data_IF_835432872663
#
_entry.id   IF_835432872663
#
_cell.length_a   1.000
_cell.length_b   1.000
_cell.length_c   1.000
_cell.angle_alpha   90.00
_cell.angle_beta   90.00
_cell.angle_gamma   90.00
#
_symmetry.space_group_name_H-M   'P 1'
#
loop_
_entity.id
_entity.type
_entity.pdbx_description
1 polymer ?
#
# COMPACT_ATOMS: atom_id res chain seq x y z
N UNK A 1 16.41 -13.49 -2.47
CA UNK A 1 15.82 -14.11 -1.32
C UNK A 1 15.19 -15.12 -2.06
N UNK A 2 14.59 -15.69 -2.97
CA UNK A 2 13.94 -16.75 -3.54
C UNK A 2 14.73 -17.50 -4.47
N UNK A 3 15.28 -18.43 -4.92
CA UNK A 3 15.66 -19.26 -5.33
C UNK A 3 15.12 -21.21 -5.85
N UNK A 4 14.87 -21.46 -7.07
CA UNK A 4 14.83 -22.92 -7.51
C UNK A 4 15.78 -23.73 -8.14
N UNK A 5 17.04 -23.48 -7.20
CA UNK A 5 18.10 -24.17 -7.31
C UNK A 5 17.99 -24.86 -5.83
N UNK A 6 17.52 -26.30 -5.39
CA UNK A 6 17.60 -27.11 -4.78
C UNK A 6 18.57 -27.25 -3.52
N UNK A 7 19.93 -27.34 -4.45
CA UNK A 7 21.15 -27.91 -4.24
C UNK A 7 21.60 -26.42 -3.54
N UNK A 8 21.11 -25.40 -3.52
CA UNK A 8 21.64 -24.21 -2.37
C UNK A 8 21.01 -24.43 -1.08
N UNK A 9 19.56 -25.22 -1.19
CA UNK A 9 18.73 -25.21 0.41
C UNK A 9 18.97 -26.15 1.33
N UNK A 10 19.48 -26.31 1.84
CA UNK A 10 20.08 -27.21 3.22
C UNK A 10 19.77 -27.14 4.02
N UNK A 11 18.81 -26.02 4.55
CA UNK A 11 17.85 -25.73 6.07
C UNK A 11 16.25 -26.53 6.24
N UNK A 12 15.55 -27.34 6.83
CA UNK A 12 13.95 -27.00 6.52
C UNK A 12 13.90 -25.81 7.29
N UNK A 13 12.79 -25.23 6.72
CA UNK A 13 11.67 -24.64 7.94
C UNK A 13 10.56 -25.10 7.82
N UNK A 14 9.94 -25.36 9.09
CA UNK A 14 8.63 -25.64 9.02
C UNK A 14 7.58 -24.69 10.24
N UNK A 15 7.03 -24.09 9.48
CA UNK A 15 5.65 -23.27 10.34
C UNK A 15 4.41 -24.00 10.51
N UNK A 16 4.11 -23.64 12.09
CA UNK A 16 3.45 -24.43 12.52
C UNK A 16 2.29 -23.85 13.83
N UNK A 17 0.94 -24.23 13.32
CA UNK A 17 -0.08 -23.57 14.20
C UNK A 17 0.03 -24.18 15.42
N UNK A 18 -0.55 -23.41 16.61
CA UNK A 18 -0.09 -24.06 17.98
C UNK A 18 -1.91 -25.37 18.04
N UNK A 19 -2.63 -25.07 16.89
CA UNK A 19 -3.85 -26.18 17.09
C UNK A 19 -3.70 -27.32 16.56
N UNK A 20 -2.38 -27.37 15.92
CA UNK A 20 -2.08 -28.40 14.81
C UNK A 20 -1.19 -29.13 15.26
N UNK A 21 -0.21 -28.49 16.42
CA UNK A 21 1.69 -28.88 17.45
C UNK A 21 1.07 -30.72 17.82
N UNK A 22 0.06 -30.77 18.13
CA UNK A 22 0.15 -32.16 18.87
C UNK A 22 0.08 -33.16 17.96
N UNK A 23 -0.98 -32.88 17.40
CA UNK A 23 -1.21 -33.95 15.67
C UNK A 23 0.29 -34.29 14.79
N UNK A 24 0.87 -32.75 14.59
CA UNK A 24 2.24 -32.83 14.28
C UNK A 24 3.60 -33.51 14.65
N UNK A 25 3.66 -33.45 15.93
CA UNK A 25 4.80 -33.87 16.79
C UNK A 25 4.45 -35.27 17.35
N UNK A 26 3.26 -35.92 17.26
CA UNK A 26 3.33 -37.36 17.55
C UNK A 26 3.59 -38.13 15.95
N UNK A 27 3.61 -37.45 14.75
CA UNK A 27 4.11 -37.74 13.64
C UNK A 27 5.78 -37.39 13.83
N UNK A 28 6.43 -36.97 14.73
CA UNK A 28 8.11 -36.84 14.56
C UNK A 28 8.64 -37.97 15.28
N UNK A 29 9.92 -38.19 14.63
CA UNK A 29 10.82 -39.23 15.88
C UNK A 29 11.06 -38.55 16.87
N UNK A 30 11.53 -39.45 18.23
CA UNK A 30 11.70 -38.92 18.86
C UNK A 30 12.57 -38.16 19.40
N UNK A 31 13.64 -37.93 18.95
CA UNK A 31 14.44 -37.05 19.26
C UNK A 31 14.17 -35.77 18.83
N UNK A 32 13.09 -35.50 17.86
CA UNK A 32 12.22 -34.08 17.88
C UNK A 32 11.11 -34.09 18.55
N UNK A 33 10.62 -34.84 19.18
CA UNK A 33 9.70 -34.87 20.12
C UNK A 33 10.29 -34.24 21.25
N UNK A 34 10.95 -35.12 21.75
CA UNK A 34 11.84 -34.88 23.17
C UNK A 34 12.46 -33.36 23.15
N UNK A 35 12.95 -32.87 22.24
CA UNK A 35 13.77 -31.62 21.33
C UNK A 35 13.05 -30.25 21.82
N UNK A 36 11.35 -30.65 21.35
CA UNK A 36 10.05 -29.51 21.43
C UNK A 36 9.61 -29.82 23.09
N UNK A 37 9.68 -30.72 23.74
CA UNK A 37 9.05 -30.68 24.81
C UNK A 37 10.28 -30.19 25.94
N UNK A 38 11.80 -30.53 25.88
CA UNK A 38 13.13 -29.90 26.19
C UNK A 38 12.76 -28.61 26.05
N UNK A 39 12.45 -28.04 25.32
CA UNK A 39 12.32 -26.42 24.64
C UNK A 39 11.08 -25.80 24.79
N UNK A 40 9.88 -26.54 25.91
CA UNK A 40 8.75 -25.74 25.52
C UNK A 40 7.97 -25.04 24.67
N UNK A 41 8.24 -26.17 23.46
CA UNK A 41 7.68 -25.07 22.18
C UNK A 41 6.36 -25.83 21.69
N UNK A 42 5.09 -25.32 21.59
CA UNK A 42 3.98 -25.46 21.67
C UNK A 42 3.47 -24.84 19.96
N UNK A 43 4.08 -24.32 19.45
CA UNK A 43 3.70 -23.63 18.25
C UNK A 43 3.12 -22.55 18.53
N UNK A 44 3.27 -21.75 19.42
CA UNK A 44 2.83 -20.35 19.85
C UNK A 44 3.11 -19.29 19.01
N UNK A 45 3.05 -18.46 19.03
CA UNK A 45 3.15 -17.15 17.98
C UNK A 45 4.44 -16.42 18.15
N UNK A 46 5.12 -16.29 17.25
CA UNK A 46 6.42 -15.99 16.65
C UNK A 46 7.47 -16.38 17.87
N UNK A 47 7.49 -17.98 18.06
CA UNK A 47 8.67 -18.99 19.03
C UNK A 47 8.98 -19.54 17.73
N UNK A 48 10.36 -19.46 18.13
CA UNK A 48 10.89 -20.26 17.08
C UNK A 48 12.24 -21.17 17.72
N UNK A 49 12.02 -22.66 17.52
CA UNK A 49 12.83 -23.56 17.91
C UNK A 49 14.27 -23.91 16.53
N UNK A 50 15.23 -24.12 16.80
CA UNK A 50 16.67 -24.54 16.12
C UNK A 50 16.62 -25.97 16.74
N UNK A 51 16.42 -26.82 15.74
CA UNK A 51 16.63 -28.26 15.83
C UNK A 51 18.21 -28.38 15.42
N UNK A 52 18.99 -29.00 16.04
CA UNK A 52 20.43 -29.49 15.35
C UNK A 52 20.78 -30.54 15.18
N UNK A 53 21.48 -31.16 13.90
CA UNK A 53 22.35 -32.49 13.65
C UNK A 53 22.65 -32.52 15.03
N UNK A 54 23.19 -34.07 15.07
CA UNK A 54 24.25 -34.57 16.28
C UNK A 54 25.80 -33.85 16.29
N UNK A 55 25.77 -33.39 15.42
CA UNK A 55 27.51 -32.44 15.08
C UNK A 55 27.24 -31.19 15.43
N UNK A 56 26.21 -30.78 15.49
CA UNK A 56 25.98 -29.11 15.90
C UNK A 56 25.24 -28.60 15.00
N UNK A 57 25.62 -29.13 13.27
CA UNK A 57 24.68 -28.54 12.20
C UNK A 57 23.36 -27.78 11.90
N UNK A 58 22.56 -26.79 11.85
CA UNK A 58 21.45 -26.75 12.11
C UNK A 58 20.49 -28.06 11.17
N UNK A 59 19.83 -28.24 11.63
CA UNK A 59 18.96 -29.18 10.82
C UNK A 59 17.47 -28.63 10.43
N UNK A 60 16.66 -28.10 11.20
CA UNK A 60 15.40 -27.99 10.99
C UNK A 60 15.32 -26.72 12.17
N UNK A 61 14.40 -25.60 11.64
CA UNK A 61 13.59 -24.71 12.06
C UNK A 61 12.51 -24.69 12.44
N UNK A 62 11.34 -24.52 13.08
CA UNK A 62 10.51 -24.44 13.43
C UNK A 62 10.08 -23.20 14.37
N UNK A 63 9.14 -22.66 13.64
CA UNK A 63 8.32 -21.30 13.70
C UNK A 63 7.13 -21.67 13.75
N UNK A 64 6.54 -21.15 15.18
CA UNK A 64 5.15 -21.18 16.04
C UNK A 64 4.85 -19.48 15.17
N UNK A 65 3.19 -19.93 14.23
CA UNK A 65 2.43 -19.19 13.92
C UNK A 65 1.00 -18.81 15.22
N UNK A 66 0.95 -19.43 15.86
CA UNK A 66 0.09 -19.41 17.27
C UNK A 66 -1.46 -19.47 16.40
N UNK A 67 -2.30 -19.48 17.48
CA UNK A 67 -3.96 -19.56 17.30
C UNK A 67 -4.36 -18.85 16.10
N UNK A 68 -3.57 -17.90 16.08
CA UNK A 68 -4.19 -16.67 15.14
C UNK A 68 -3.43 -16.68 13.42
N UNK A 69 -2.96 -17.63 13.51
CA UNK A 69 -1.74 -17.76 12.30
C UNK A 69 -1.04 -16.65 11.60
N UNK A 70 -0.46 -16.15 13.22
CA UNK A 70 0.36 -14.90 12.68
C UNK A 70 1.63 -15.15 12.18
N UNK A 71 2.32 -14.75 10.82
CA UNK A 71 3.26 -14.80 10.30
C UNK A 71 4.67 -14.08 10.59
N UNK A 72 4.35 -12.78 11.60
CA UNK A 72 5.71 -12.65 11.97
C UNK A 72 7.08 -13.11 12.61
N UNK A 73 7.02 -13.88 13.09
CA UNK A 73 7.72 -15.03 13.43
C UNK A 73 8.54 -15.64 11.98
N UNK A 74 7.66 -16.14 11.09
CA UNK A 74 8.80 -16.01 9.63
C UNK A 74 9.35 -14.43 9.56
N UNK A 75 9.13 -13.47 9.59
CA UNK A 75 9.60 -12.39 9.27
C UNK A 75 10.68 -12.21 10.18
N UNK A 76 10.57 -11.82 11.33
CA UNK A 76 11.68 -11.92 12.09
C UNK A 76 12.61 -13.05 12.16
N UNK A 77 12.35 -14.36 11.96
CA UNK A 77 13.68 -15.11 11.68
C UNK A 77 14.37 -14.43 10.50
N UNK A 78 13.49 -14.02 8.99
CA UNK A 78 14.17 -13.88 8.23
C UNK A 78 15.06 -12.64 7.98
N UNK A 79 14.68 -11.53 9.12
CA UNK A 79 15.15 -10.34 9.28
C UNK A 79 16.65 -10.62 9.84
N UNK A 80 17.06 -11.50 10.69
CA UNK A 80 17.78 -12.10 12.16
C UNK A 80 18.93 -12.97 11.63
N UNK A 81 18.26 -13.97 10.36
CA UNK A 81 19.54 -15.19 9.96
C UNK A 81 19.87 -15.08 8.96
N UNK A 82 21.08 -15.33 8.94
CA UNK A 82 21.28 -15.47 7.17
C UNK A 82 21.48 -17.48 7.38
N UNK A 83 21.50 -17.64 5.77
CA UNK A 83 21.23 -19.38 5.71
C UNK A 83 20.47 -19.17 4.31
N UNK A 84 20.34 -20.55 3.83
CA UNK A 84 19.71 -21.23 2.56
C UNK A 84 19.05 -22.04 3.09
N UNK A 85 17.29 -21.85 2.89
CA UNK A 85 16.41 -22.91 3.79
C UNK A 85 15.71 -23.08 2.19
N UNK A 86 14.85 -24.05 2.90
CA UNK A 86 13.72 -24.84 2.06
C UNK A 86 12.39 -25.11 3.59
N UNK A 87 11.20 -24.16 2.50
CA UNK A 87 9.74 -24.35 3.30
C UNK A 87 9.73 -26.20 3.18
N UNK A 88 8.87 -26.27 4.13
CA UNK A 88 8.10 -27.87 4.77
C UNK A 88 6.93 -27.44 4.85
N UNK A 89 6.30 -27.66 3.98
CA UNK A 89 4.87 -26.90 4.69
C UNK A 89 3.65 -27.96 3.58
N UNK A 90 3.35 -28.82 4.27
CA UNK A 90 1.90 -29.61 3.52
C UNK A 90 0.59 -28.71 3.64
N UNK A 91 0.57 -27.40 3.10
CA UNK A 91 -0.68 -26.20 3.08
C UNK A 91 -1.40 -26.32 1.20
N UNK A 92 -2.27 -26.03 1.61
CA UNK A 92 -2.40 -25.13 0.29
C UNK A 92 -1.37 -24.40 -0.75
N UNK A 93 -0.81 -24.25 -1.52
CA UNK A 93 -0.51 -23.43 -2.16
C UNK A 93 -0.44 -22.19 -1.86
N UNK A 94 -1.88 -21.48 -1.68
CA UNK A 94 -1.78 -20.27 -0.80
C UNK A 94 -1.16 -19.32 0.33
N UNK A 95 -1.72 -20.82 1.14
CA UNK A 95 -0.87 -20.53 2.40
C UNK A 95 1.17 -20.45 2.58
N UNK A 96 1.38 -20.93 1.28
CA UNK A 96 2.57 -21.35 0.86
C UNK A 96 3.35 -19.55 0.37
N UNK A 97 2.72 -19.02 -0.58
CA UNK A 97 2.75 -18.21 -1.06
C UNK A 97 2.77 -16.92 0.25
N UNK A 98 1.93 -17.34 0.95
CA UNK A 98 2.00 -16.27 2.41
C UNK A 98 3.02 -16.07 3.27
N UNK A 99 3.75 -17.40 3.28
CA UNK A 99 4.75 -17.61 4.10
C UNK A 99 5.97 -17.09 3.48
N UNK A 100 6.13 -17.16 1.85
CA UNK A 100 7.25 -16.67 1.74
C UNK A 100 7.19 -14.80 0.93
N UNK A 101 5.96 -14.56 0.85
CA UNK A 101 6.30 -13.50 1.09
C UNK A 101 6.43 -12.63 2.68
N UNK A 102 5.98 -13.16 3.45
CA UNK A 102 6.56 -12.36 4.89
C UNK A 102 7.76 -12.91 5.28
N UNK A 103 8.56 -14.03 4.63
CA UNK A 103 9.79 -14.21 4.62
C UNK A 103 10.45 -13.25 3.97
N UNK A 104 10.30 -12.73 2.76
CA UNK A 104 10.92 -11.22 1.78
C UNK A 104 10.39 -9.86 2.54
N UNK A 105 8.98 -9.92 2.79
CA UNK A 105 9.13 -8.53 3.85
C UNK A 105 10.11 -8.13 5.43
N UNK A 106 10.32 -9.44 6.06
CA UNK A 106 11.37 -9.60 7.25
C UNK A 106 12.92 -9.36 6.45
N UNK A 107 13.25 -9.84 5.22
CA UNK A 107 14.40 -9.76 4.82
C UNK A 107 14.70 -8.04 4.23
N UNK A 108 13.54 -6.91 4.38
CA UNK A 108 14.12 -5.40 3.85
C UNK A 108 14.54 -5.15 4.89
N UNK A 109 15.62 -4.72 4.37
CA UNK A 109 16.36 -3.08 5.24
C UNK A 109 16.50 -1.73 4.24
N UNK A 110 15.73 -0.63 4.69
CA UNK A 110 16.01 0.87 4.02
C UNK A 110 17.70 0.66 4.47
N UNK A 111 18.07 1.05 2.77
CA UNK A 111 19.82 2.14 2.80
C UNK A 111 20.59 0.30 3.14
N UNK A 112 20.40 -0.28 3.45
CA UNK A 112 21.37 -1.73 3.64
C UNK A 112 21.42 -3.05 3.20
N UNK A 113 22.17 -3.76 2.43
CA UNK A 113 21.93 -5.22 2.22
C UNK A 113 20.99 -5.88 2.90
N UNK A 114 20.24 -6.41 1.87
CA UNK A 114 19.28 -7.24 3.02
C UNK A 114 20.50 -8.59 3.17
N UNK A 115 19.58 -9.79 4.48
CA UNK A 115 20.31 -10.50 5.24
C UNK A 115 20.34 -11.33 3.30
N UNK A 116 21.63 -12.43 3.33
CA UNK A 116 22.09 -12.99 2.28
C UNK A 116 21.49 -14.29 2.88
N UNK A 117 19.89 -14.73 3.23
CA UNK A 117 19.04 -15.92 3.40
C UNK A 117 18.41 -16.12 1.89
N UNK A 118 18.29 -17.29 1.50
CA UNK A 118 17.36 -17.76 0.32
C UNK A 118 16.63 -19.03 0.89
N UNK A 119 15.24 -18.67 0.00
CA UNK A 119 14.03 -19.84 0.45
C UNK A 119 13.63 -20.61 -0.75
N UNK A 120 13.84 -21.98 -1.01
CA UNK A 120 13.72 -22.04 -2.13
C UNK A 120 12.07 -22.64 -2.51
N UNK A 121 11.73 -21.85 -3.72
CA UNK A 121 10.50 -22.17 -4.32
C UNK A 121 10.04 -23.08 -5.57
N UNK A 122 9.64 -23.86 -5.72
CA UNK A 122 9.60 -25.13 -6.33
C UNK A 122 8.95 -24.90 -8.16
N UNK A 123 8.00 -23.73 -7.71
CA UNK A 123 7.42 -23.40 -9.20
C UNK A 123 8.04 -22.59 -9.87
N UNK A 124 8.23 -22.48 -10.97
CA UNK A 124 8.95 -21.41 -11.55
C UNK A 124 7.70 -20.18 -11.80
N UNK A 125 6.61 -20.32 -11.88
CA UNK A 125 5.87 -19.12 -11.91
C UNK A 125 5.40 -18.40 -10.53
N UNK A 126 5.12 -19.22 -9.86
CA UNK A 126 5.54 -18.73 -8.27
C UNK A 126 6.89 -17.96 -8.21
N UNK A 127 7.94 -18.42 -8.32
CA UNK A 127 9.17 -17.71 -8.56
C UNK A 127 8.59 -16.51 -8.92
N UNK A 128 8.45 -16.50 -10.06
CA UNK A 128 8.89 -15.19 -10.62
C UNK A 128 7.56 -14.44 -9.92
N UNK A 129 6.24 -14.71 -9.53
CA UNK A 129 5.34 -13.63 -8.67
C UNK A 129 6.11 -13.11 -7.54
N UNK A 130 6.78 -13.89 -6.83
CA UNK A 130 7.43 -13.36 -5.49
C UNK A 130 8.48 -12.67 -5.82
N UNK A 131 9.47 -12.96 -6.64
CA UNK A 131 10.82 -12.05 -7.50
C UNK A 131 9.73 -10.61 -7.57
N UNK A 132 9.11 -10.58 -8.62
CA UNK A 132 8.17 -8.79 -9.36
C UNK A 132 7.66 -8.83 -7.68
N UNK A 133 6.97 -9.40 -6.84
CA UNK A 133 6.21 -8.48 -5.67
C UNK A 133 7.35 -7.87 -4.84
N UNK A 134 8.57 -8.71 -4.40
CA UNK A 134 9.82 -8.11 -3.68
C UNK A 134 10.02 -7.50 -4.02
N UNK A 135 10.81 -6.94 -5.16
CA UNK A 135 10.96 -5.99 -6.00
C UNK A 135 10.06 -4.66 -6.06
N UNK A 136 8.87 -4.93 -6.50
CA UNK A 136 8.02 -3.40 -6.59
C UNK A 136 7.77 -3.48 -4.97
N UNK A 137 7.26 -4.39 -4.18
CA UNK A 137 7.23 -3.83 -2.59
C UNK A 137 8.60 -2.99 -1.83
N UNK A 138 9.57 -3.43 -2.31
CA UNK A 138 10.99 -2.91 -1.94
C UNK A 138 11.14 -1.31 -2.41
N UNK A 139 11.00 -1.50 -3.91
CA UNK A 139 10.68 0.42 -4.30
C UNK A 139 9.47 1.11 -3.63
N UNK A 140 8.65 0.76 -2.96
CA UNK A 140 7.05 1.49 -2.70
C UNK A 140 7.79 1.72 -1.30
N UNK A 141 8.42 0.71 -0.74
CA UNK A 141 9.07 1.14 0.85
C UNK A 141 10.39 1.67 1.20
N UNK A 142 10.97 1.66 0.26
CA UNK A 142 11.99 2.86 -0.60
C UNK A 142 11.53 4.16 -0.52
N UNK A 143 10.69 4.34 -1.21
CA UNK A 143 10.06 5.83 -1.73
C UNK A 143 9.20 6.00 0.41
N UNK A 144 8.62 5.40 0.65
CA UNK A 144 8.15 6.15 2.05
C UNK A 144 8.74 6.08 2.55
N UNK A 145 10.39 5.47 2.68
CA UNK A 145 11.27 5.51 3.95
C UNK A 145 12.26 6.41 3.80
N UNK A 146 11.86 6.93 2.29
CA UNK A 146 12.92 7.96 2.03
C UNK A 146 12.85 9.59 2.45
N UNK A 147 13.72 9.85 3.29
CA UNK A 147 13.13 11.75 3.63
C UNK A 147 13.12 12.48 2.52
N UNK A 148 12.38 13.80 2.65
CA UNK A 148 11.53 14.50 1.90
C UNK A 148 12.59 15.50 1.48
N UNK A 149 13.78 15.67 2.17
CA UNK A 149 14.68 16.68 1.10
C UNK A 149 15.17 15.88 0.45
N UNK A 150 15.21 14.27 0.53
CA UNK A 150 15.67 13.54 -0.44
C UNK A 150 14.45 13.23 -1.78
N UNK A 151 13.60 12.74 -1.20
CA UNK A 151 11.89 12.60 -1.88
C UNK A 151 10.79 13.36 -1.91
N UNK A 152 11.26 14.73 -2.98
CA UNK A 152 10.54 15.63 -3.39
C UNK A 152 9.81 15.21 -4.61
N UNK A 153 8.42 16.25 -4.79
CA UNK A 153 7.68 15.88 -6.21
C UNK A 153 8.73 15.83 -7.50
N UNK A 154 9.97 16.51 -7.66
CA UNK A 154 10.46 16.65 -8.59
C UNK A 154 11.36 15.07 -8.28
N UNK A 155 12.25 14.81 -7.61
CA UNK A 155 13.04 13.76 -7.68
C UNK A 155 11.89 12.49 -7.46
N UNK A 156 10.86 12.69 -7.22
CA UNK A 156 10.28 11.01 -6.82
C UNK A 156 9.67 10.92 -8.85
N UNK A 157 9.16 11.99 -8.96
CA UNK A 157 9.19 11.81 -10.78
C UNK A 157 10.39 11.52 -11.35
N UNK A 158 11.22 12.16 -11.23
CA UNK A 158 12.56 11.40 -11.64
C UNK A 158 13.38 10.03 -11.15
N UNK A 159 13.01 9.68 -9.94
CA UNK A 159 13.01 8.32 -9.81
C UNK A 159 12.49 7.32 -11.03
N UNK A 160 10.91 7.73 -10.84
CA UNK A 160 10.28 7.18 -11.20
C UNK A 160 10.55 6.64 -12.80
N UNK A 161 10.77 7.70 -13.78
CA UNK A 161 11.42 7.87 -15.01
C UNK A 161 12.80 7.13 -15.62
N UNK A 162 13.67 7.42 -14.38
CA UNK A 162 14.86 6.26 -14.68
C UNK A 162 14.72 4.85 -13.70
N UNK A 163 13.97 4.61 -13.59
CA UNK A 163 13.57 2.94 -12.85
C UNK A 163 13.57 1.79 -13.77
N UNK A 164 14.25 0.70 -13.82
CA UNK A 164 14.19 -0.06 -14.92
C UNK A 164 12.86 -0.65 -15.34
N UNK A 165 11.62 -0.42 -14.19
CA UNK A 165 10.43 -1.90 -13.96
C UNK A 165 9.73 -0.65 -14.84
N UNK A 166 9.62 1.21 -15.42
CA UNK A 166 9.19 2.09 -15.90
C UNK A 166 9.34 2.12 -17.45
N UNK A 167 10.73 1.32 -18.27
CA UNK A 167 11.30 1.36 -19.12
C UNK A 167 10.17 1.35 -20.26
N UNK A 168 9.39 0.36 -20.48
CA UNK A 168 8.47 -0.03 -21.04
C UNK A 168 6.98 0.85 -21.30
N UNK A 169 6.79 1.57 -20.74
CA UNK A 169 5.38 2.24 -19.95
C UNK A 169 5.73 3.33 -20.44
N UNK A 170 4.35 3.69 -21.08
CA UNK A 170 4.02 5.62 -22.03
C UNK A 170 4.04 6.49 -20.56
N UNK A 171 4.78 7.86 -20.61
CA UNK A 171 4.83 8.49 -19.94
C UNK A 171 4.09 9.70 -20.49
N UNK A 172 3.26 10.84 -19.72
CA UNK A 172 2.34 11.71 -20.58
C UNK A 172 3.01 12.95 -19.58
N UNK A 173 3.89 13.64 -20.27
CA UNK A 173 4.92 14.87 -19.22
C UNK A 173 3.69 15.82 -19.35
N UNK A 174 3.96 17.31 -18.24
CA UNK A 174 3.08 17.97 -18.07
C UNK A 174 3.94 19.17 -17.74
N UNK A 175 3.83 20.59 -18.13
CA UNK A 175 4.36 21.66 -18.22
C UNK A 175 3.94 22.05 -16.57
N UNK A 176 4.53 22.86 -16.22
CA UNK A 176 4.10 23.51 -15.14
C UNK A 176 2.84 24.54 -15.47
N UNK A 177 2.84 25.56 -16.41
CA UNK A 177 1.77 25.68 -16.74
C UNK A 177 0.18 24.63 -17.08
N UNK A 178 0.49 23.77 -17.60
CA UNK A 178 -0.22 22.28 -17.57
C UNK A 178 -0.89 22.29 -16.66
N UNK A 179 0.19 21.81 -15.53
CA UNK A 179 -0.28 21.69 -13.80
C UNK A 179 -1.45 22.62 -13.43
N UNK A 180 -0.85 23.68 -13.41
CA UNK A 180 -1.90 25.05 -13.33
C UNK A 180 -3.08 24.93 -13.67
N UNK A 181 -3.20 24.79 -14.62
CA UNK A 181 -4.71 25.15 -15.51
C UNK A 181 -5.29 23.40 -15.44
N UNK A 182 -4.48 22.26 -15.59
CA UNK A 182 -5.45 21.02 -15.81
C UNK A 182 -5.16 19.97 -14.15
N UNK A 183 -4.37 20.85 -13.31
CA UNK A 183 -4.59 20.19 -11.83
C UNK A 183 -4.27 21.33 -10.64
N UNK A 184 -5.40 22.49 -10.97
CA UNK A 184 -5.40 23.51 -10.51
C UNK A 184 -5.52 23.31 -8.63
N UNK A 185 -6.18 22.42 -8.22
CA UNK A 185 -6.13 21.80 -6.92
C UNK A 185 -4.76 21.46 -6.45
N UNK A 186 -4.32 21.01 -6.80
CA UNK A 186 -2.99 20.30 -6.67
C UNK A 186 -1.87 21.10 -6.28
N UNK A 187 -2.05 22.31 -7.57
CA UNK A 187 -1.16 23.55 -7.67
C UNK A 187 -1.37 24.31 -6.26
N UNK A 188 -2.38 24.33 -6.00
CA UNK A 188 -3.11 24.91 -5.01
C UNK A 188 -2.29 24.52 -3.70
N UNK A 189 -2.07 23.66 -3.37
CA UNK A 189 -1.63 22.61 -2.06
C UNK A 189 -0.14 23.08 -2.76
N UNK A 190 0.42 22.89 -3.62
CA UNK A 190 2.01 23.04 -3.82
C UNK A 190 2.70 23.92 -4.10
N UNK A 191 1.88 25.06 -4.42
CA UNK A 191 2.01 26.87 -4.46
C UNK A 191 3.09 27.28 -3.29
N UNK A 192 2.83 26.77 -2.36
CA UNK A 192 3.63 27.11 -0.93
C UNK A 192 4.81 26.71 -1.03
N UNK A 193 5.40 25.56 -1.77
CA UNK A 193 6.85 24.79 -1.59
C UNK A 193 7.60 25.94 -2.52
N UNK A 194 8.95 25.62 -2.59
CA UNK A 194 10.07 26.18 -3.26
C UNK A 194 9.90 25.14 -4.83
N UNK A 195 9.68 23.94 -4.36
CA UNK A 195 9.95 22.47 -5.25
C UNK A 195 8.09 22.68 -5.65
N UNK A 196 7.98 22.92 -7.28
CA UNK A 196 6.60 22.76 -7.39
C UNK A 196 6.28 21.60 -7.97
N UNK A 197 4.84 21.57 -7.70
CA UNK A 197 3.62 20.36 -7.82
C UNK A 197 4.35 19.33 -9.65
N UNK A 198 3.81 18.21 -9.21
CA UNK A 198 4.65 17.42 -10.24
C UNK A 198 3.37 16.39 -10.76
N UNK A 199 2.92 15.85 -11.84
CA UNK A 199 2.26 14.55 -12.08
C UNK A 199 2.81 13.81 -12.56
N UNK A 200 2.88 12.45 -11.87
CA UNK A 200 3.26 11.07 -12.79
C UNK A 200 2.02 10.55 -13.35
N UNK A 201 2.01 10.85 -14.54
CA UNK A 201 0.99 10.18 -15.17
C UNK A 201 1.58 8.88 -16.21
N UNK A 202 1.38 7.72 -16.20
CA UNK A 202 1.92 5.96 -16.88
C UNK A 202 0.95 5.79 -17.80
N UNK A 203 0.75 5.16 -18.88
CA UNK A 203 -0.02 3.75 -19.21
C UNK A 203 1.11 2.69 -19.93
N UNK A 204 0.16 1.67 -19.61
CA UNK A 204 0.90 0.37 -19.76
C UNK A 204 0.90 0.32 -21.64
N UNK A 205 0.01 0.91 -21.71
CA UNK A 205 -0.16 0.69 -23.82
C UNK A 205 -0.98 2.06 -24.12
N UNK A 206 -1.24 2.25 -25.25
CA UNK A 206 -1.39 3.46 -26.18
C UNK A 206 -3.46 2.87 -25.82
N UNK A 207 -3.42 4.78 -24.87
CA UNK A 207 -5.50 4.40 -24.91
C UNK A 207 -5.80 4.71 -25.88
N UNK A 208 -6.93 4.59 -26.59
CA UNK A 208 -8.44 4.66 -27.04
C UNK A 208 -9.51 5.17 -26.63
N UNK A 209 -10.08 5.83 -27.71
CA UNK A 209 -11.59 6.38 -27.00
C UNK A 209 -12.44 5.22 -26.48
N UNK A 210 -12.25 3.94 -27.46
CA UNK A 210 -12.93 3.06 -26.88
C UNK A 210 -12.50 1.74 -26.07
N UNK A 211 -11.33 2.34 -25.25
CA UNK A 211 -10.56 1.45 -24.10
C UNK A 211 -11.37 1.82 -22.82
N UNK A 212 -11.57 0.75 -21.98
CA UNK A 212 -12.14 0.70 -20.95
C UNK A 212 -10.55 0.63 -19.79
N UNK A 213 -9.69 1.18 -19.31
CA UNK A 213 -8.93 1.17 -18.82
C UNK A 213 -9.00 0.85 -16.90
N UNK A 214 -8.06 0.17 -16.39
CA UNK A 214 -8.26 0.13 -15.02
C UNK A 214 -7.34 1.45 -14.69
N UNK A 215 -7.72 2.42 -13.62
CA UNK A 215 -7.13 3.83 -13.08
C UNK A 215 -6.67 3.02 -12.21
N UNK A 216 -5.45 3.56 -11.64
CA UNK A 216 -4.66 3.55 -10.08
C UNK A 216 -4.40 4.88 -10.03
N UNK A 217 -5.08 5.43 -8.58
CA UNK A 217 -4.76 6.72 -8.36
C UNK A 217 -3.23 7.06 -6.77
N UNK A 218 -2.42 7.16 -6.86
CA UNK A 218 -2.25 7.45 -5.57
C UNK A 218 -1.94 8.98 -5.10
N UNK A 219 -2.17 9.24 -4.03
CA UNK A 219 -1.67 10.63 -2.88
C UNK A 219 -0.47 10.45 -3.05
N UNK A 220 0.32 11.74 -3.72
CA UNK A 220 1.35 12.27 -3.26
C UNK A 220 2.07 13.23 -2.90
N UNK A 221 1.21 13.34 -1.53
CA UNK A 221 1.72 14.70 -0.78
C UNK A 221 3.64 14.09 -0.11
N UNK A 222 4.38 14.91 -0.73
CA UNK A 222 5.92 13.72 -0.27
C UNK A 222 5.95 14.50 1.12
N UNK A 223 5.41 15.83 1.64
CA UNK A 223 6.04 16.11 3.02
C UNK A 223 4.75 16.94 3.13
N UNK A 224 3.69 17.13 4.42
CA UNK A 224 2.58 17.38 5.06
C UNK A 224 2.94 18.33 6.11
N UNK A 225 2.85 19.57 6.46
CA UNK A 225 3.42 20.39 7.62
C UNK A 225 1.84 20.28 7.90
N UNK A 226 0.76 20.30 6.98
CA UNK A 226 -0.98 20.97 7.27
C UNK A 226 -1.06 21.86 6.71
N UNK A 227 -0.25 22.52 6.39
CA UNK A 227 -0.22 24.10 5.68
C UNK A 227 -0.43 25.07 6.70
N UNK A 228 -1.23 25.92 6.47
CA UNK A 228 -1.61 27.31 7.80
C UNK A 228 -1.94 26.32 8.91
N UNK A 229 -3.28 25.81 8.92
CA UNK A 229 -3.71 24.76 9.73
C UNK A 229 -2.48 23.89 10.46
N UNK A 230 -1.29 24.17 10.98
CA UNK A 230 0.06 23.43 10.93
C UNK A 230 -0.17 22.14 11.89
N UNK A 231 0.70 21.52 11.85
CA UNK A 231 0.36 19.91 12.31
C UNK A 231 0.79 20.29 13.55
N UNK A 232 -0.02 19.77 14.69
CA UNK A 232 0.29 19.79 16.59
C UNK A 232 1.32 18.71 16.77
N UNK A 233 2.29 19.08 17.73
CA UNK A 233 3.27 18.46 18.52
C UNK A 233 4.08 17.75 17.51
N UNK A 234 4.19 15.94 17.87
CA UNK A 234 4.80 15.52 17.29
C UNK A 234 4.29 14.58 16.00
N UNK A 235 3.39 15.01 15.69
CA UNK A 235 2.40 14.73 14.20
C UNK A 235 3.30 14.84 12.80
N UNK A 236 3.91 15.96 12.99
CA UNK A 236 5.07 15.92 11.37
C UNK A 236 5.61 15.12 10.86
N UNK A 237 6.13 14.91 12.26
CA UNK A 237 7.62 13.88 11.91
C UNK A 237 7.93 12.93 10.89
N UNK A 238 6.66 11.99 10.70
CA UNK A 238 6.49 11.22 9.79
C UNK A 238 5.95 11.48 8.78
N UNK A 239 5.74 12.68 8.44
CA UNK A 239 4.78 12.98 7.40
C UNK A 239 5.59 12.96 6.01
N UNK A 240 6.58 12.42 6.17
CA UNK A 240 7.55 11.63 4.66
C UNK A 240 6.71 10.63 4.38
N UNK A 241 5.90 9.90 5.25
CA UNK A 241 4.77 8.82 4.46
C UNK A 241 3.92 9.38 4.03
N UNK A 242 3.75 10.68 4.12
CA UNK A 242 2.43 11.09 3.30
C UNK A 242 2.17 11.31 2.04
N UNK A 243 2.96 10.29 0.90
CA UNK A 243 3.05 10.01 -0.75
C UNK A 243 3.02 8.32 -0.22
N UNK A 244 2.46 7.58 0.70
CA UNK A 244 2.30 6.22 0.45
C UNK A 244 1.16 5.81 0.05
N UNK A 245 0.12 6.44 -0.42
CA UNK A 245 -1.13 6.41 -0.98
C UNK A 245 -0.21 6.50 -3.05
N UNK A 246 0.92 7.11 -3.18
CA UNK A 246 1.30 6.89 -4.25
C UNK A 246 2.10 5.82 -4.79
N UNK A 247 3.03 5.43 -3.43
CA UNK A 247 4.08 4.28 -2.94
C UNK A 247 3.12 2.87 -3.34
N UNK A 248 2.13 2.91 -2.54
CA UNK A 248 1.30 1.48 -2.82
C UNK A 248 0.69 1.49 -4.19
N UNK A 249 0.01 2.84 -4.93
CA UNK A 249 -0.60 2.58 -6.24
C UNK A 249 0.77 2.24 -7.16
N UNK A 250 1.95 2.88 -7.03
CA UNK A 250 2.76 2.11 -7.78
C UNK A 250 3.21 0.78 -8.10
N UNK A 251 3.27 -0.20 -6.73
CA UNK A 251 3.58 -1.50 -6.64
C UNK A 251 2.30 -1.77 -7.07
N UNK A 252 1.15 -1.79 -7.03
CA UNK A 252 -0.31 -2.34 -7.54
C UNK A 252 0.15 -2.21 -9.02
N UNK A 253 0.51 -1.32 -9.24
CA UNK A 253 0.72 -1.21 -11.18
C UNK A 253 1.12 -1.91 -11.73
N UNK A 254 2.54 -1.99 -11.13
CA UNK A 254 3.78 -2.78 -11.37
C UNK A 254 3.26 -4.01 -11.22
N UNK A 255 2.45 -4.28 -9.78
CA UNK A 255 2.01 -5.92 -10.00
C UNK A 255 0.90 -6.21 -10.81
N UNK A 256 -0.16 -5.26 -11.22
CA UNK A 256 -1.07 -5.63 -12.32
C UNK A 256 -0.52 -5.83 -13.78
N UNK A 257 0.56 -5.11 -14.14
CA UNK A 257 1.08 -5.10 -15.55
C UNK A 257 1.62 -6.47 -15.44
N UNK A 258 2.55 -7.07 -14.64
CA UNK A 258 2.57 -8.19 -14.30
C UNK A 258 1.87 -9.66 -14.39
N UNK A 259 0.76 -9.51 -14.10
CA UNK A 259 -0.60 -10.62 -13.80
C UNK A 259 -1.67 -10.07 -14.80
N UNK A 260 -2.12 -8.87 -15.30
CA UNK A 260 -3.15 -8.42 -16.20
C UNK A 260 -2.49 -8.60 -17.69
N UNK A 261 -1.91 -9.32 -18.31
CA UNK A 261 -1.12 -9.03 -19.85
C UNK A 261 -2.16 -8.38 -20.91
N UNK A 262 -3.40 -8.77 -20.64
CA UNK A 262 -4.62 -8.09 -21.82
C UNK A 262 -4.72 -6.69 -21.04
N UNK A 263 -4.86 -6.74 -20.32
CA UNK A 263 -5.34 -5.37 -19.38
C UNK A 263 -5.21 -3.70 -19.91
N UNK A 264 -5.88 -2.69 -19.92
CA UNK A 264 -5.48 -1.35 -20.04
C UNK A 264 -5.11 -1.03 -18.99
N UNK A 265 -3.96 -0.33 -18.20
CA UNK A 265 -3.37 0.26 -16.82
C UNK A 265 -2.74 1.61 -17.08
N UNK A 266 -3.43 2.36 -16.46
CA UNK A 266 -2.91 3.90 -16.38
C UNK A 266 -2.72 4.31 -14.61
N UNK A 267 -1.82 4.93 -14.47
CA UNK A 267 -1.24 5.24 -13.02
C UNK A 267 -1.25 6.75 -13.26
N UNK A 268 -1.87 6.86 -12.39
CA UNK A 268 -2.27 8.99 -11.89
C UNK A 268 -1.22 9.44 -10.23
N UNK A 269 -0.68 10.42 -10.57
CA UNK A 269 -0.33 10.23 -9.28
C UNK A 269 0.63 12.17 -9.24
N UNK A 270 -0.92 12.72 -8.70
CA UNK A 270 -0.76 13.77 -8.36
C UNK A 270 0.44 14.54 -7.58
N UNK A 271 1.67 15.22 -7.06
CA UNK A 271 2.38 15.29 -6.19
C UNK A 271 2.36 16.93 -5.95
N UNK A 272 2.77 16.99 -4.91
CA UNK A 272 2.98 18.33 -4.07
C UNK A 272 3.55 18.12 -2.56
N UNK A 273 3.52 19.62 -1.90
CA UNK A 273 4.23 19.34 -0.62
C UNK A 273 3.33 20.90 -0.06
N UNK A 274 3.00 20.03 1.07
CA UNK A 274 2.18 20.67 1.61
C UNK A 274 2.83 21.85 2.62
N UNK A 275 3.31 23.33 2.44
CA UNK A 275 4.11 23.99 3.09
C UNK A 275 3.99 24.97 3.72
N UNK A 276 4.72 25.66 4.61
CA UNK A 276 3.91 26.97 5.13
C UNK A 276 4.54 27.82 4.19
N UNK A 277 4.46 29.23 4.05
CA UNK A 277 4.95 30.11 3.05
C UNK A 277 3.83 31.36 2.80
N UNK A 278 4.57 32.65 2.71
CA UNK A 278 3.36 33.33 2.05
C UNK A 278 2.75 33.26 0.83
N UNK A 279 2.67 32.26 0.17
CA UNK A 279 2.13 31.54 -0.77
C UNK A 279 1.43 30.05 -0.53
N UNK A 280 0.96 29.76 0.69
CA UNK A 280 0.45 28.94 1.10
C UNK A 280 -1.23 29.04 1.41
N UNK A 281 -2.30 28.46 0.28
CA UNK A 281 -3.61 28.30 0.92
C UNK A 281 -4.24 28.51 2.01
N UNK A 282 -5.62 29.05 2.57
CA UNK A 282 -5.55 29.63 3.46
C UNK A 282 -7.20 29.13 3.89
N UNK A 283 -7.36 29.08 5.00
CA UNK A 283 -9.17 28.75 5.49
C UNK A 283 -10.09 29.61 4.93
N UNK A 284 -10.75 29.37 4.01
CA UNK A 284 -11.43 30.67 3.20
C UNK A 284 -11.12 31.02 2.02
N UNK A 285 -10.27 30.32 0.79
CA UNK A 285 -9.68 30.54 0.00
C UNK A 285 -10.55 29.99 -0.99
N UNK A 286 -10.78 29.98 -2.15
CA UNK A 286 -12.09 29.36 -2.86
C UNK A 286 -10.80 28.86 -3.99
N UNK A 287 -11.28 27.52 -4.53
CA UNK A 287 -10.22 27.41 -5.81
C UNK A 287 -11.24 26.41 -6.77
N UNK A 288 -10.77 26.60 -8.17
CA UNK A 288 -11.45 25.82 -8.84
C UNK A 288 -10.74 24.73 -9.51
N UNK A 289 -11.60 23.36 -9.21
CA UNK A 289 -10.94 22.08 -10.10
C UNK A 289 -10.96 22.95 -12.21
N UNK A 290 -10.49 21.68 -12.71
CA UNK A 290 -10.18 21.67 -13.70
C UNK A 290 -11.83 21.65 -14.44
N UNK A 291 -12.53 21.03 -13.81
CA UNK A 291 -14.52 21.06 -14.71
C UNK A 291 -14.66 22.21 -14.09
N UNK A 292 -14.16 23.40 -13.20
CA UNK A 292 -15.17 24.44 -13.18
C UNK A 292 -15.46 24.32 -11.44
N UNK A 293 -15.48 23.04 -10.99
CA UNK A 293 -16.32 23.23 -9.86
C UNK A 293 -15.25 23.89 -8.73
N UNK A 294 -15.59 24.73 -7.68
CA UNK A 294 -15.51 25.73 -7.15
C UNK A 294 -15.33 24.65 -5.36
N UNK A 295 -14.04 25.02 -5.04
CA UNK A 295 -13.49 24.13 -3.31
C UNK A 295 -13.31 25.07 -2.60
N UNK A 296 -14.11 25.55 -1.41
CA UNK A 296 -13.42 26.39 -0.12
C UNK A 296 -12.62 25.34 0.81
N UNK A 297 -11.28 25.82 1.07
CA UNK A 297 -10.59 25.25 1.41
C UNK A 297 -10.91 25.87 3.35
N UNK A 298 -11.49 24.96 3.85
CA UNK A 298 -11.70 25.28 5.00
C UNK A 298 -10.55 24.51 6.44
N UNK A 299 -10.05 23.56 5.60
CA UNK A 299 -8.96 22.95 6.74
C UNK A 299 -7.66 22.88 5.85
N UNK A 300 -6.63 23.20 6.05
CA UNK A 300 -5.36 23.08 4.89
C UNK A 300 -4.67 22.12 5.06
N UNK A 301 -4.95 20.99 6.50
CA UNK A 301 -4.78 19.60 6.49
C UNK A 301 -5.21 18.94 5.68
N UNK A 302 -6.31 19.07 4.93
CA UNK A 302 -6.99 18.43 4.29
C UNK A 302 -6.58 18.53 2.44
N UNK A 303 -4.93 18.19 2.29
CA UNK A 303 -4.54 18.76 0.96
C UNK A 303 -4.74 17.51 0.13
N UNK A 304 -4.64 16.19 0.57
CA UNK A 304 -4.49 14.82 0.41
C UNK A 304 -5.96 14.50 -1.32
N UNK A 305 -6.94 15.18 -0.42
CA UNK A 305 -8.46 15.31 -1.26
C UNK A 305 -8.15 15.64 -2.29
N UNK A 306 -7.69 17.12 -2.03
CA UNK A 306 -7.47 17.96 -3.97
C UNK A 306 -6.61 17.58 -4.69
N UNK A 307 -5.59 16.74 -4.08
CA UNK A 307 -4.77 15.85 -5.46
C UNK A 307 -5.29 14.96 -5.75
N UNK A 308 -6.54 14.21 -5.10
CA UNK A 308 -7.04 13.16 -5.73
C UNK A 308 -8.37 13.53 -6.36
N UNK A 309 -8.98 14.67 -6.18
CA UNK A 309 -10.01 15.44 -6.84
C UNK A 309 -9.73 15.39 -8.38
N UNK A 310 -8.09 16.51 -8.69
CA UNK A 310 -7.82 16.08 -9.96
C UNK A 310 -7.40 15.02 -10.51
N UNK A 311 -6.95 14.13 -10.29
CA UNK A 311 -6.48 13.11 -10.52
C UNK A 311 -7.92 12.41 -10.90
N UNK A 312 -9.23 12.40 -10.01
CA UNK A 312 -10.36 11.87 -10.66
C UNK A 312 -11.08 12.41 -11.54
N UNK A 313 -10.63 13.76 -11.72
CA UNK A 313 -11.12 14.62 -13.41
C UNK A 313 -10.38 13.60 -14.77
N UNK A 314 -9.44 14.07 -14.29
CA UNK A 314 -8.47 13.02 -15.38
C UNK A 314 -8.63 12.01 -15.63
N UNK A 315 -9.35 11.25 -15.02
CA UNK A 315 -9.53 9.60 -14.69
C UNK A 315 -10.77 9.58 -15.80
N UNK A 316 -11.56 10.82 -15.73
CA UNK A 316 -12.86 10.75 -15.68
C UNK A 316 -12.68 10.65 -17.62
N UNK A 317 -12.05 11.14 -18.25
CA UNK A 317 -11.41 11.14 -19.45
C UNK A 317 -11.12 10.02 -20.01
N UNK A 318 -10.90 9.45 -19.38
CA UNK A 318 -10.70 7.54 -20.00
C UNK A 318 -11.85 6.44 -19.58
N UNK A 319 -13.13 7.20 -19.29
CA UNK A 319 -14.08 6.57 -19.24
C UNK A 319 -13.41 4.61 -18.98
N UNK A 320 -13.04 4.89 -17.57
CA UNK A 320 -12.63 3.60 -16.51
C UNK A 320 -13.70 2.73 -16.98
N UNK A 321 -13.41 1.25 -16.62
CA UNK A 321 -14.13 0.11 -16.05
C UNK A 321 -13.72 0.17 -14.48
N UNK A 322 -12.96 0.37 -14.34
CA UNK A 322 -12.29 0.76 -12.54
C UNK A 322 -11.86 1.69 -12.18
N UNK A 323 -11.81 2.40 -10.66
CA UNK A 323 -10.95 3.18 -10.26
C UNK A 323 -10.42 2.56 -8.89
N UNK A 324 -8.68 2.48 -8.43
CA UNK A 324 -8.66 2.40 -7.00
C UNK A 324 -7.58 3.24 -7.01
N UNK A 325 -8.30 3.71 -6.06
CA UNK A 325 -7.38 4.99 -5.18
C UNK A 325 -6.59 4.97 -3.49
N UNK A 326 -5.45 5.12 -3.86
CA UNK A 326 -4.95 4.99 -2.24
C UNK A 326 -4.63 6.50 -1.73
N UNK A 327 -4.61 6.50 -0.37
CA UNK A 327 -4.02 7.74 0.58
C UNK A 327 -3.76 7.21 1.83
N UNK A 328 -3.20 8.29 2.27
CA UNK A 328 -2.84 8.32 3.26
C UNK A 328 -3.34 9.63 3.96
N UNK A 329 -4.70 9.41 4.23
CA UNK A 329 -5.93 10.82 3.76
C UNK A 329 -6.52 10.45 5.18
N UNK A 330 -6.77 10.48 6.05
CA UNK A 330 -7.16 10.67 7.23
C UNK A 330 -6.63 10.19 9.02
N UNK A 331 -6.17 10.97 10.10
CA UNK A 331 -6.09 10.27 11.24
C UNK A 331 -7.48 9.29 11.83
N UNK A 332 -8.81 9.77 11.28
CA UNK A 332 -10.22 9.09 11.59
C UNK A 332 -9.88 8.00 11.59
N UNK A 333 -9.69 7.49 10.36
CA UNK A 333 -9.34 6.14 9.43
C UNK A 333 -8.60 4.72 10.97
N UNK A 334 -7.47 5.68 10.64
CA UNK A 334 -6.33 5.40 11.62
C UNK A 334 -7.22 4.69 13.31
N UNK A 335 -7.75 6.25 14.00
CA UNK A 335 -7.79 6.14 15.15
C UNK A 335 -9.28 5.29 15.34
N UNK A 336 -10.04 4.82 14.28
CA UNK A 336 -10.78 3.61 14.25
C UNK A 336 -10.85 2.22 14.11
N UNK A 337 -9.83 1.62 13.47
CA UNK A 337 -9.45 0.75 12.90
C UNK A 337 -7.85 0.29 12.98
N UNK A 338 -7.11 1.23 13.65
CA UNK A 338 -5.77 0.99 13.99
C UNK A 338 -4.69 1.10 13.09
N UNK A 339 -3.49 0.55 12.84
CA UNK A 339 -2.56 1.23 12.06
C UNK A 339 -2.32 -0.33 10.64
N UNK A 340 -3.03 -1.22 11.08
CA UNK A 340 -3.06 -2.47 9.94
C UNK A 340 -4.02 -2.55 9.75
N UNK A 341 -4.71 -2.02 9.47
CA UNK A 341 -6.21 -2.60 8.68
C UNK A 341 -6.65 -1.08 8.14
N UNK A 342 -6.72 -1.18 6.60
CA UNK A 342 -6.78 -0.11 6.23
C UNK A 342 -8.04 0.26 5.91
N UNK A 343 -8.84 1.26 5.76
CA UNK A 343 -10.21 1.72 6.04
C UNK A 343 -10.16 1.37 4.04
N UNK A 344 -11.62 1.05 3.61
CA UNK A 344 -11.85 0.94 2.61
C UNK A 344 -13.45 1.72 2.05
N UNK A 345 -13.69 2.40 0.89
CA UNK A 345 -14.76 2.97 0.42
C UNK A 345 -14.77 2.00 -1.17
N UNK A 346 -16.35 2.02 -1.52
CA UNK A 346 -16.73 1.90 -2.48
C UNK A 346 -17.98 1.86 -3.10
N UNK A 347 -18.16 2.61 -4.26
CA UNK A 347 -19.22 3.25 -4.47
C UNK A 347 -20.46 1.64 -5.21
N UNK A 348 -19.85 0.82 -5.37
CA UNK A 348 -20.39 -0.19 -6.08
C UNK A 348 -20.08 -1.62 -5.02
N UNK A 349 -21.79 -2.13 -4.76
CA UNK A 349 -21.59 -3.04 -3.59
C UNK A 349 -21.47 -4.44 -3.68
N UNK A 350 -21.01 -4.84 -5.75
CA UNK A 350 -20.80 -6.44 -5.81
C UNK A 350 -19.54 -6.26 -5.71
N UNK A 351 -18.94 -5.11 -6.59
CA UNK A 351 -17.28 -4.82 -6.29
C UNK A 351 -16.97 -5.16 -4.24
N UNK A 352 -17.87 -4.82 -3.15
CA UNK A 352 -17.10 -4.61 -1.98
C UNK A 352 -17.86 -5.77 -1.51
N UNK A 353 -18.65 -7.13 -2.22
CA UNK A 353 -18.84 -8.09 -1.34
C UNK A 353 -17.73 -8.77 -2.04
N UNK A 354 -17.13 -8.74 -3.17
CA UNK A 354 -15.89 -9.64 -3.45
C UNK A 354 -14.42 -9.27 -2.90
N UNK A 355 -14.42 -8.13 -2.43
CA UNK A 355 -13.67 -7.63 -1.62
C UNK A 355 -13.46 -8.28 -0.18
N UNK A 356 -14.92 -8.11 0.26
CA UNK A 356 -15.32 -8.89 1.66
C UNK A 356 -14.98 -10.36 2.20
N UNK A 357 -15.56 -11.12 0.64
CA UNK A 357 -15.18 -12.46 0.03
C UNK A 357 -14.01 -13.33 0.45
N UNK A 358 -12.71 -11.53 -0.05
CA UNK A 358 -11.14 -11.82 -0.03
C UNK A 358 -10.61 -12.12 1.49
N UNK A 359 -11.52 -11.27 2.53
CA UNK A 359 -11.04 -10.72 4.12
C UNK A 359 -11.48 -12.01 4.79
N UNK A 360 -12.34 -12.78 4.07
CA UNK A 360 -12.86 -14.10 5.69
C UNK A 360 -11.86 -14.85 6.25
N UNK A 361 -11.22 -15.04 5.53
CA UNK A 361 -9.87 -15.82 6.10
C UNK A 361 -8.93 -15.00 7.13
N UNK A 362 -8.70 -13.75 6.42
CA UNK A 362 -7.81 -12.91 7.75
C UNK A 362 -8.18 -11.82 7.10
N UNK A 363 -8.67 -11.12 7.96
CA UNK A 363 -8.85 -9.67 8.07
C UNK A 363 -7.80 -8.33 6.76
N UNK A 364 -7.88 -8.16 5.91
CA UNK A 364 -6.98 -7.03 5.17
C UNK A 364 -7.32 -5.75 5.34
N UNK A 365 -8.27 -5.28 5.09
CA UNK A 365 -9.06 -4.26 4.99
C UNK A 365 -10.31 -4.24 5.49
N UNK A 366 -11.16 -2.86 5.78
CA UNK A 366 -12.46 -3.03 6.33
C UNK A 366 -13.28 -2.22 5.52
N UNK A 367 -14.18 -1.85 5.33
CA UNK A 367 -15.16 -1.71 4.64
C UNK A 367 -15.76 -0.24 5.51
N UNK A 368 -15.98 1.18 5.21
CA UNK A 368 -16.43 1.85 5.89
C UNK A 368 -17.87 2.52 4.78
N UNK A 369 -18.48 2.89 5.10
CA UNK A 369 -20.24 3.68 4.49
C UNK A 369 -20.09 4.63 3.68
N UNK A 370 -19.94 4.77 2.60
CA UNK A 370 -20.51 5.91 2.27
C UNK A 370 -21.64 6.68 2.59
N UNK A 371 -21.91 7.26 3.51
CA UNK A 371 -23.04 7.72 4.59
C UNK A 371 -23.38 8.96 3.60
N UNK A 372 -24.42 8.86 1.89
CA UNK A 372 -24.55 10.20 1.40
C UNK A 372 -25.44 11.24 2.52
N UNK A 373 -25.85 11.18 3.75
CA UNK A 373 -26.54 12.48 4.11
C UNK A 373 -25.25 13.26 4.79
N UNK A 374 -23.76 12.60 4.89
CA UNK A 374 -23.04 13.62 5.57
C UNK A 374 -22.62 14.16 4.16
N UNK A 375 -23.07 14.18 3.21
CA UNK A 375 -22.41 15.37 2.45
C UNK A 375 -22.59 16.69 2.64
N UNK A 376 -23.72 16.69 3.26
CA UNK A 376 -24.56 18.06 4.01
C UNK A 376 -23.21 18.92 4.47
N UNK A 377 -22.50 17.94 5.40
CA UNK A 377 -21.06 18.47 6.72
C UNK A 377 -19.52 18.97 5.59
N UNK A 378 -20.15 19.10 4.22
CA UNK A 378 -19.50 19.40 3.02
C UNK A 378 -19.61 20.44 2.14
N UNK A 379 -20.79 21.06 2.66
CA UNK A 379 -21.82 22.50 2.16
C UNK A 379 -21.19 23.47 2.25
N UNK A 380 -20.97 24.27 1.14
CA UNK A 380 -20.22 25.82 1.65
C UNK A 380 -21.14 26.80 0.92
N UNK A 381 -20.84 27.91 1.32
CA UNK A 381 -21.59 29.05 1.28
C UNK A 381 -21.37 29.94 -0.04
N UNK A 382 -20.07 30.13 0.09
CA UNK A 382 -19.19 30.59 -0.88
C UNK A 382 -18.69 29.79 -2.34
N UNK A 383 -18.45 28.51 -2.12
CA UNK A 383 -18.33 27.51 -3.41
C UNK A 383 -19.28 26.19 -3.56
N UNK A 384 -18.73 25.27 -4.65
CA UNK A 384 -19.73 24.28 -4.13
C UNK A 384 -19.70 23.42 -3.77
N UNK A 385 -18.43 23.32 -2.48
CA UNK A 385 -18.64 21.98 -1.28
C UNK A 385 -17.29 22.88 -0.96
N UNK A 386 -16.90 22.30 0.34
CA UNK A 386 -15.83 22.27 1.23
C UNK A 386 -14.59 21.22 0.92
N UNK A 387 -13.58 21.58 1.66
CA UNK A 387 -12.50 20.18 1.54
C UNK A 387 -12.84 19.81 2.78
N UNK A 388 -13.24 20.48 3.84
CA UNK A 388 -13.23 19.18 5.20
C UNK A 388 -14.88 19.79 5.84
N UNK A 389 -14.88 18.48 6.42
CA UNK A 389 -16.42 18.94 7.85
C UNK A 389 -15.71 20.38 8.63
N UNK A 390 -16.51 21.29 9.22
CA UNK A 390 -16.24 22.01 10.14
C UNK A 390 -16.26 21.12 11.60
N UNK A 391 -16.87 20.64 11.54
CA UNK A 391 -17.11 19.54 13.25
C UNK A 391 -16.44 18.53 13.55
N UNK A 392 -15.23 18.32 12.53
CA UNK A 392 -14.05 16.95 12.92
C UNK A 392 -14.97 15.96 12.49
N UNK A 393 -15.87 15.62 12.72
CA UNK A 393 -16.58 14.13 12.78
C UNK A 393 -16.74 13.59 11.24
N UNK A 394 -16.57 12.12 12.05
CA UNK A 394 -16.59 11.23 10.88
C UNK A 394 -15.86 11.84 9.01
N UNK A 395 -14.47 11.92 9.77
CA UNK A 395 -13.58 12.87 8.81
C UNK A 395 -13.04 11.82 7.86
N UNK A 396 -12.61 10.37 8.22
CA UNK A 396 -12.96 9.18 6.78
C UNK A 396 -13.77 9.36 6.01
N UNK A 397 -15.13 9.09 6.57
CA UNK A 397 -16.34 8.91 5.76
C UNK A 397 -16.68 10.38 4.69
N UNK A 398 -16.41 12.03 5.38
CA UNK A 398 -16.11 13.34 4.94
C UNK A 398 -15.27 13.37 4.15
N UNK A 399 -14.11 12.62 3.83
CA UNK A 399 -13.22 12.69 2.74
C UNK A 399 -13.29 11.73 1.84
N UNK A 400 -13.98 10.39 1.90
CA UNK A 400 -14.47 9.49 0.71
C UNK A 400 -15.16 10.39 -0.06
N UNK A 401 -16.71 10.91 0.79
CA UNK A 401 -17.83 11.46 0.05
C UNK A 401 -17.16 12.69 -0.63
N UNK A 402 -16.24 14.00 -0.04
CA UNK A 402 -15.38 14.93 -1.43
C UNK A 402 -15.05 14.09 -2.34
N UNK A 403 -13.90 13.38 -2.26
CA UNK A 403 -13.14 12.35 -3.67
C UNK A 403 -14.71 11.92 -4.37
N UNK A 404 -15.82 11.51 -3.91
CA UNK A 404 -16.90 10.82 -4.61
C UNK A 404 -17.28 11.74 -5.62
N UNK A 405 -17.44 13.79 -5.10
CA UNK A 405 -18.37 14.39 -5.98
C UNK A 405 -16.98 14.62 -7.09
N UNK A 406 -16.60 14.12 -7.15
CA UNK A 406 -15.17 14.68 -8.76
C UNK A 406 -15.26 13.24 -9.30
N UNK A 407 -16.38 11.81 -9.09
CA UNK A 407 -16.63 10.41 -10.05
C UNK A 407 -18.00 11.05 -11.10
N UNK A 408 -17.49 11.46 -12.49
CA UNK A 408 -18.36 11.68 -13.31
C UNK A 408 -19.53 10.81 -13.50
N UNK A 409 -19.09 9.74 -13.66
CA UNK A 409 -19.78 8.85 -14.28
C UNK A 409 -20.09 7.67 -12.74
N UNK A 410 -20.89 7.98 -12.25
CA UNK A 410 -22.08 7.16 -10.85
C UNK A 410 -21.78 5.89 -11.08
N UNK A 411 -21.87 5.52 -12.28
CA UNK A 411 -21.82 3.91 -12.44
C UNK A 411 -20.18 3.45 -12.29
N UNK A 412 -19.37 4.10 -12.63
CA UNK A 412 -18.09 3.54 -13.00
C UNK A 412 -18.00 3.00 -11.65
N UNK A 413 -17.43 2.23 -11.15
CA UNK A 413 -16.67 1.23 -9.99
C UNK A 413 -15.55 2.17 -9.38
N UNK A 414 -15.34 2.10 -8.06
CA UNK A 414 -14.72 2.88 -7.26
C UNK A 414 -14.06 2.66 -6.17
N UNK A 415 -12.80 2.18 -5.84
CA UNK A 415 -12.49 1.57 -4.45
C UNK A 415 -11.27 2.80 -4.07
N UNK A 416 -11.79 3.43 -3.06
CA UNK A 416 -11.02 4.17 -2.18
C UNK A 416 -9.95 3.66 -0.76
N UNK A 417 -8.50 3.51 -0.95
CA UNK A 417 -8.29 3.12 0.34
C UNK A 417 -7.79 4.55 1.23
N UNK A 418 -8.21 4.40 2.40
CA UNK A 418 -7.60 5.20 3.45
C UNK A 418 -6.84 4.78 4.39
N UNK A 419 -5.47 4.48 4.04
CA UNK A 419 -4.17 3.52 4.74
C UNK A 419 -3.60 4.58 5.56
N UNK A 420 -2.94 3.86 6.08
CA UNK A 420 -1.44 4.65 7.29
C UNK A 420 -0.31 4.81 6.68
N UNK A 421 0.13 3.54 5.43
CA UNK A 421 1.66 3.62 4.59
C UNK A 421 2.79 3.30 5.74
N UNK A 422 2.44 2.79 7.38
CA UNK A 422 3.15 2.37 8.19
C UNK A 422 2.98 2.13 8.89
N UNK A 423 3.98 1.70 9.77
CA UNK A 423 4.15 0.81 11.05
C UNK A 423 4.82 0.72 11.80
N UNK A 424 4.41 0.81 13.14
CA UNK A 424 5.39 1.04 14.20
C UNK A 424 6.39 -0.38 14.75
N UNK A 425 5.84 -1.12 14.45
CA UNK A 425 6.02 -2.78 14.35
C UNK A 425 5.88 -3.18 15.06
N UNK A 426 4.24 -3.39 15.72
CA UNK A 426 2.99 -4.34 16.42
C UNK A 426 2.89 -5.29 15.77
N UNK A 427 2.78 -5.33 14.72
CA UNK A 427 2.28 -7.07 13.92
C UNK A 427 3.51 -7.73 12.96
N UNK A 428 4.12 -6.33 11.90
CA UNK A 428 5.28 -6.95 11.10
C UNK A 428 6.37 -7.02 11.85
N UNK A 429 6.80 -6.56 13.17
CA UNK A 429 7.87 -6.60 14.30
C UNK A 429 8.84 -6.09 13.05
N UNK A 430 8.61 -4.89 12.43
CA UNK A 430 9.80 -3.85 11.59
C UNK A 430 8.77 -3.08 11.44
N UNK A 431 9.32 -1.87 12.17
CA UNK A 431 9.58 -0.10 11.57
C UNK A 431 9.35 0.08 10.75
N UNK A 432 8.64 1.58 10.52
CA UNK A 432 9.31 1.85 8.62
C UNK A 432 7.22 1.69 7.62
N UNK A 433 8.37 1.95 6.46
CA UNK A 433 7.59 1.71 5.72
C UNK A 433 6.49 0.07 5.38
N UNK A 434 4.90 0.29 5.45
CA UNK A 434 4.04 -0.70 4.73
C UNK A 434 2.53 -0.23 3.97
N UNK A 435 2.35 -1.33 3.33
CA UNK A 435 1.79 -1.64 2.34
C UNK A 435 0.16 -1.53 2.01
N UNK A 436 -0.32 -1.55 3.12
CA UNK A 436 -1.19 -1.97 3.93
C UNK A 436 -2.84 -1.69 2.37
N UNK A 437 -3.46 -2.60 2.36
CA UNK A 437 -4.78 -2.88 0.96
C UNK A 437 -4.06 -3.11 -0.34
N UNK A 438 -2.41 -3.68 -0.44
CA UNK A 438 -2.14 -4.07 -1.28
C UNK A 438 -2.38 -5.23 -1.84
N UNK A 439 -2.12 -6.13 -0.58
CA UNK A 439 -1.99 -7.11 -0.93
C UNK A 439 -3.43 -7.85 -1.82
N UNK A 440 -4.85 -7.61 -0.81
CA UNK A 440 -6.24 -7.57 -1.29
C UNK A 440 -6.22 -7.06 -2.57
N UNK A 441 -6.36 -6.25 -2.93
CA UNK A 441 -6.07 -5.42 -4.59
C UNK A 441 -5.16 -6.42 -5.36
N UNK A 442 -3.99 -7.14 -5.48
CA UNK A 442 -3.42 -7.68 -5.92
C UNK A 442 -4.39 -8.88 -6.31
N UNK A 443 -4.65 -9.65 -5.50
CA UNK A 443 -5.61 -10.57 -4.84
C UNK A 443 -7.22 -10.53 -5.95
N UNK A 444 -7.83 -9.48 -5.79
CA UNK A 444 -9.07 -8.95 -6.23
C UNK A 444 -8.53 -8.66 -7.85
N UNK A 445 -7.58 -7.90 -8.34
CA UNK A 445 -7.65 -7.60 -9.27
C UNK A 445 -7.26 -9.09 -10.34
N UNK A 446 -6.05 -9.74 -9.72
CA UNK A 446 -6.22 -11.10 -9.95
C UNK A 446 -7.31 -12.00 -10.73
N UNK A 447 -8.48 -12.41 -9.81
CA UNK A 447 -9.49 -13.34 -9.68
C UNK A 447 -10.53 -12.42 -10.57
N UNK A 448 -10.31 -10.82 -11.18
CA UNK A 448 -11.56 -10.75 -11.73
C UNK A 448 -11.11 -9.84 -12.95
N UNK A 449 -9.96 -9.69 -13.41
CA UNK A 449 -9.46 -9.23 -14.76
C UNK A 449 -7.70 -9.77 -15.39
N UNK A 450 -7.28 -11.34 -14.84
CA UNK A 450 -7.07 -11.98 -15.43
C UNK A 450 -7.32 -12.42 -16.69
#
# INVERSE_FOLDING_TARGET
>A
MFTNDNTECSTKVTVISQNKFDKWLEKQPTFIRNWCLSNNFKGENSKILKIPYPDGRLKEVLIGEGLNQDLSGVSDFSSKNKGNYYLFIKFADSKEIEIQKAWAWGGYKFNKSSPKNLIYVKNPETLRYLDHYLEFTNLSRDLINTPANELNPKSFLSLVKRNKFFEKFIFTDYSQAEIKSKFPLTYAVGQSSTIKPEILHISNKKISKKDKPIVIIGKGVTFDTGGVNIKPGNSMRNMKKDMGGAAIAISLFLMANSLLKKSKIILIIPMAENSVSGNSMRPGDIYSSSTGKKVEISHTDAEGRLLLADAMELANTYNPSLIIDFATLTGAARVALGEDIPAYFSNDDDVAKKIDTLNQKKIRAWRLPLYHPYKNKLNSQYANLCNASLDGMAGSITAALFIENFIENKKTPWIHFDTYAWSSGSILKTQGAALQGLDIMIEYLNKNFS
#
